data_IF_694437918279
#
_entry.id   IF_694437918279
#
_cell.length_a   1.000
_cell.length_b   1.000
_cell.length_c   1.000
_cell.angle_alpha   90.00
_cell.angle_beta   90.00
_cell.angle_gamma   90.00
#
_symmetry.space_group_name_H-M   'P 1'
#
loop_
_entity.id
_entity.type
_entity.pdbx_description
1 polymer ?
#
# COMPACT_ATOMS: atom_id res chain seq x y z
N UNK A 1 -0.12 -3.21 -53.29
CA UNK A 1 -1.26 -3.89 -52.28
C UNK A 1 -0.23 -4.88 -51.22
N UNK A 2 -0.36 -4.49 -49.87
CA UNK A 2 0.11 -5.14 -49.05
C UNK A 2 -0.94 -4.88 -47.83
N UNK A 3 -1.40 -6.02 -47.49
CA UNK A 3 -2.41 -6.23 -46.81
C UNK A 3 -1.89 -5.86 -45.32
N UNK A 4 -2.12 -4.76 -44.53
CA UNK A 4 -2.17 -4.18 -43.09
C UNK A 4 -2.80 -5.42 -42.44
N UNK A 5 -1.95 -5.93 -42.00
CA UNK A 5 -2.60 -6.98 -40.62
C UNK A 5 -3.31 -6.07 -39.32
N UNK A 6 -4.69 -6.95 -39.50
CA UNK A 6 -5.60 -6.23 -38.87
C UNK A 6 -4.72 -6.95 -37.78
N UNK A 7 -5.21 -5.53 -36.58
CA UNK A 7 -4.11 -5.26 -35.10
C UNK A 7 -5.35 -6.66 -34.58
N UNK A 8 -4.83 -7.95 -33.96
CA UNK A 8 -5.74 -8.73 -33.17
C UNK A 8 -6.28 -8.14 -31.68
N UNK A 9 -5.41 -6.94 -31.55
CA UNK A 9 -6.44 -6.49 -30.17
C UNK A 9 -6.86 -4.73 -30.87
N UNK A 10 -7.75 -5.18 -30.76
CA UNK A 10 -8.79 -3.83 -31.23
C UNK A 10 -8.43 -2.36 -30.54
N UNK A 11 -8.25 -1.74 -31.14
CA UNK A 11 -7.68 0.03 -30.01
C UNK A 11 -8.14 0.22 -28.98
N UNK A 12 -6.77 0.20 -28.43
CA UNK A 12 -6.52 0.71 -27.28
C UNK A 12 -7.16 1.84 -26.41
N UNK A 13 -7.53 2.88 -27.28
CA UNK A 13 -8.09 4.16 -27.30
C UNK A 13 -9.97 4.05 -27.19
N UNK A 14 -10.17 3.63 -26.32
CA UNK A 14 -11.67 3.76 -25.51
C UNK A 14 -11.96 5.28 -24.63
N UNK A 15 -12.05 6.14 -25.18
CA UNK A 15 -11.65 7.17 -24.10
C UNK A 15 -11.82 6.92 -22.77
N UNK A 16 -10.81 6.61 -21.74
CA UNK A 16 -10.93 6.77 -20.31
C UNK A 16 -11.33 7.56 -19.36
N UNK A 17 -12.60 7.56 -19.11
CA UNK A 17 -13.59 8.04 -18.14
C UNK A 17 -12.91 7.49 -16.92
N UNK A 18 -13.36 8.59 -15.71
CA UNK A 18 -12.75 8.28 -14.32
C UNK A 18 -13.26 7.10 -13.70
N UNK A 19 -13.45 5.97 -14.37
CA UNK A 19 -13.43 4.99 -13.87
C UNK A 19 -12.32 3.99 -13.66
N UNK A 20 -12.45 2.45 -13.26
CA UNK A 20 -11.61 1.58 -12.37
C UNK A 20 -11.47 0.99 -13.65
N UNK A 21 -12.12 1.13 -14.83
CA UNK A 21 -11.97 0.07 -15.78
C UNK A 21 -13.02 -0.45 -16.99
N UNK A 22 -12.59 -1.03 -17.88
CA UNK A 22 -13.82 -1.62 -18.02
C UNK A 22 -14.89 -3.38 -17.91
N UNK A 23 -13.99 -3.62 -17.09
CA UNK A 23 -15.17 -4.21 -15.77
C UNK A 23 -15.74 -3.67 -14.46
N UNK A 24 -17.07 -4.43 -14.46
CA UNK A 24 -17.25 -3.52 -13.10
C UNK A 24 -16.71 -4.03 -11.76
N UNK A 25 -15.99 -5.47 -11.64
CA UNK A 25 -15.87 -6.11 -10.54
C UNK A 25 -14.28 -6.48 -11.02
N UNK A 26 -13.04 -6.57 -9.82
CA UNK A 26 -11.84 -7.31 -10.18
C UNK A 26 -11.09 -6.71 -9.33
N UNK A 27 -9.42 -6.86 -9.73
CA UNK A 27 -8.41 -6.51 -8.96
C UNK A 27 -7.94 -5.52 -9.97
N UNK A 28 -7.73 -4.14 -9.19
CA UNK A 28 -7.25 -3.48 -10.00
C UNK A 28 -5.75 -3.52 -10.60
N UNK A 29 -5.87 -3.48 -11.92
CA UNK A 29 -4.42 -3.66 -12.27
C UNK A 29 -3.18 -2.62 -12.22
N UNK A 30 -2.06 -2.56 -12.58
CA UNK A 30 -1.14 -1.58 -12.66
C UNK A 30 -1.31 -0.26 -13.21
N UNK A 31 -2.35 -0.47 -14.14
CA UNK A 31 -2.18 1.22 -14.72
C UNK A 31 -3.62 2.10 -14.51
N UNK A 32 -4.29 1.05 -13.92
CA UNK A 32 -5.28 1.72 -12.87
C UNK A 32 -4.94 2.32 -11.66
N UNK A 33 -4.52 1.46 -10.76
CA UNK A 33 -3.21 2.35 -9.64
C UNK A 33 -2.67 3.15 -9.97
N UNK A 34 -1.81 3.33 -11.15
CA UNK A 34 -1.22 4.80 -11.66
C UNK A 34 -1.88 5.93 -12.18
N UNK A 35 -2.77 5.66 -12.52
CA UNK A 35 -4.21 6.69 -12.80
C UNK A 35 -4.80 6.86 -10.95
N UNK A 36 -4.68 6.47 -10.25
CA UNK A 36 -5.59 6.77 -9.41
C UNK A 36 -4.48 7.44 -8.57
N UNK A 37 -2.93 6.66 -8.40
CA UNK A 37 -1.93 7.56 -7.85
C UNK A 37 -1.18 9.08 -8.35
N UNK A 38 -1.72 9.03 -10.01
CA UNK A 38 -1.36 10.18 -10.40
C UNK A 38 -2.44 11.08 -10.11
N UNK A 39 -3.46 10.34 -9.94
CA UNK A 39 -4.71 11.96 -9.44
C UNK A 39 -4.84 12.21 -8.55
N UNK A 40 -3.81 11.77 -7.14
CA UNK A 40 -4.18 11.69 -5.45
C UNK A 40 -5.19 12.13 -5.11
N UNK A 41 -5.77 11.45 -5.25
CA UNK A 41 -7.44 11.22 -4.65
C UNK A 41 -7.31 9.90 -3.57
N UNK A 42 -7.25 8.81 -3.97
CA UNK A 42 -7.48 7.55 -3.43
C UNK A 42 -6.37 7.02 -2.72
N UNK A 43 -5.27 6.84 -3.37
CA UNK A 43 -4.02 6.83 -2.75
C UNK A 43 -3.00 7.49 -2.64
N UNK A 44 -2.35 8.42 -1.75
CA UNK A 44 -1.41 9.46 -1.70
C UNK A 44 -0.43 8.45 -0.37
N UNK A 45 0.79 9.43 -0.72
CA UNK A 45 2.04 9.28 0.24
C UNK A 45 3.00 10.57 0.19
N UNK A 46 3.65 10.81 1.27
CA UNK A 46 4.18 11.84 1.86
C UNK A 46 5.21 12.19 0.98
N UNK A 47 5.80 10.62 0.38
CA UNK A 47 7.33 10.63 -0.88
C UNK A 47 6.65 10.12 -2.14
N UNK A 48 7.02 10.80 -3.18
CA UNK A 48 6.23 10.14 -4.45
C UNK A 48 6.97 8.50 -4.59
N UNK A 49 5.48 8.14 -5.27
CA UNK A 49 5.48 6.91 -4.87
C UNK A 49 5.94 6.44 -6.52
N UNK A 50 7.41 5.30 -6.24
CA UNK A 50 8.30 4.96 -7.37
C UNK A 50 7.52 4.13 -8.40
N UNK A 51 7.79 3.87 -9.81
CA UNK A 51 7.26 3.40 -10.60
C UNK A 51 7.98 1.60 -10.72
N UNK A 52 9.05 1.92 -9.75
CA UNK A 52 9.44 -0.14 -9.18
C UNK A 52 8.40 -0.25 -8.10
N UNK A 53 7.58 0.37 -7.06
CA UNK A 53 6.84 0.32 -5.87
C UNK A 53 5.55 -0.62 -6.70
N UNK A 54 5.19 -0.19 -7.88
CA UNK A 54 3.96 -0.75 -8.72
C UNK A 54 4.37 -1.65 -9.03
N UNK A 55 3.39 -2.97 -9.06
CA UNK A 55 3.33 -3.93 -9.15
C UNK A 55 2.44 -4.57 -9.85
N UNK A 56 2.01 -5.97 -11.21
CA UNK A 56 1.27 -6.09 -11.95
C UNK A 56 -0.53 -5.24 -11.27
N UNK A 57 -0.80 -6.05 -10.05
CA UNK A 57 -1.83 -6.13 -9.63
C UNK A 57 -2.02 -5.28 -7.76
N UNK A 58 -0.66 -5.13 -7.33
CA UNK A 58 -0.36 -4.53 -6.11
C UNK A 58 0.53 -3.32 -5.94
N UNK A 59 0.80 -2.53 -5.06
CA UNK A 59 1.57 -1.32 -4.15
C UNK A 59 2.35 -2.10 -3.08
N UNK A 60 3.84 -1.95 -3.67
CA UNK A 60 4.60 -2.22 -2.21
C UNK A 60 4.96 -0.88 -1.32
N UNK A 61 4.52 -0.91 -0.03
CA UNK A 61 4.29 -0.22 0.57
C UNK A 61 5.82 0.11 1.62
N UNK A 62 6.18 1.47 1.95
CA UNK A 62 7.10 1.86 2.43
C UNK A 62 7.03 2.07 3.86
N UNK A 63 7.95 2.38 4.97
CA UNK A 63 8.33 2.76 6.14
C UNK A 63 8.20 4.01 6.48
N UNK A 64 7.66 4.43 7.08
CA UNK A 64 8.51 6.18 7.37
C UNK A 64 9.37 6.10 8.22
N UNK A 65 9.68 7.33 8.99
CA UNK A 65 10.92 7.49 9.75
C UNK A 65 10.97 7.03 10.72
N UNK A 66 10.15 6.17 11.56
CA UNK A 66 9.86 6.43 13.06
C UNK A 66 9.37 4.98 13.08
N UNK A 67 10.18 4.05 14.09
CA UNK A 67 9.02 2.99 14.52
C UNK A 67 8.69 3.10 16.08
N UNK A 68 7.89 2.66 16.85
CA UNK A 68 7.52 2.14 18.18
C UNK A 68 7.44 1.15 18.16
N UNK A 69 8.34 0.85 19.56
CA UNK A 69 8.42 -0.51 20.29
C UNK A 69 7.68 -0.79 21.00
N UNK A 70 6.38 -1.26 20.86
CA UNK A 70 5.34 -1.39 21.93
C UNK A 70 5.16 -3.25 22.95
N UNK A 71 4.84 -3.52 23.89
CA UNK A 71 4.80 -4.78 24.97
C UNK A 71 4.30 -5.72 23.82
N UNK A 72 3.17 -5.15 23.22
CA UNK A 72 1.78 -6.41 22.23
C UNK A 72 1.41 -5.47 21.72
N UNK A 73 1.12 -6.27 20.11
CA UNK A 73 -0.19 -5.86 19.38
C UNK A 73 -1.22 -5.47 20.10
N UNK A 74 -2.11 -4.84 19.29
CA UNK A 74 -3.18 -4.12 19.74
C UNK A 74 -4.41 -4.17 18.45
N UNK A 75 -5.52 -4.01 18.79
CA UNK A 75 -6.12 -3.45 17.72
C UNK A 75 -7.39 -2.21 18.38
N UNK A 76 -7.07 -1.29 17.30
CA UNK A 76 -7.16 0.23 17.74
C UNK A 76 -8.73 -0.23 18.44
N UNK A 77 -9.70 -0.86 17.69
CA UNK A 77 -11.13 -0.22 18.26
C UNK A 77 -11.92 0.05 17.56
N UNK A 78 -13.41 0.19 17.22
CA UNK A 78 -14.09 1.32 16.50
C UNK A 78 -14.16 2.43 17.20
N UNK A 79 -13.74 2.86 18.56
CA UNK A 79 -13.81 4.20 18.86
C UNK A 79 -12.17 4.87 19.46
N UNK A 80 -10.97 4.42 18.75
CA UNK A 80 -10.12 4.85 18.95
C UNK A 80 -9.59 4.82 17.49
N UNK A 81 -8.65 5.92 17.43
CA UNK A 81 -7.40 5.60 16.42
C UNK A 81 -6.10 4.79 16.51
N UNK A 82 -5.15 4.36 15.38
CA UNK A 82 -4.09 3.63 16.10
C UNK A 82 -2.89 4.47 16.76
N UNK A 83 -2.85 5.39 16.43
CA UNK A 83 -1.86 7.13 17.31
C UNK A 83 -2.82 7.07 18.46
N UNK A 84 -3.88 7.11 18.53
CA UNK A 84 -4.17 7.21 20.18
C UNK A 84 -3.91 5.85 21.36
N UNK A 85 -4.28 4.79 21.03
CA UNK A 85 -3.28 3.76 21.58
C UNK A 85 -2.46 3.42 21.67
N UNK A 86 -1.47 3.65 20.80
CA UNK A 86 0.13 4.60 20.21
C UNK A 86 0.51 5.16 21.34
N UNK A 87 0.08 6.11 21.52
CA UNK A 87 0.88 7.07 22.68
C UNK A 87 -0.07 6.13 24.28
N UNK A 88 -0.72 5.43 24.46
CA UNK A 88 -1.04 4.62 25.71
C UNK A 88 -0.18 3.38 25.78
N UNK A 89 0.77 2.77 24.79
CA UNK A 89 1.69 1.62 24.52
C UNK A 89 2.83 1.96 23.74
N UNK A 90 3.31 2.77 23.80
CA UNK A 90 4.74 2.77 23.18
C UNK A 90 5.95 2.94 24.70
N UNK A 91 6.57 1.52 23.98
CA UNK A 91 7.69 2.02 25.20
C UNK A 91 8.85 3.22 24.55
N UNK A 92 9.14 2.67 23.95
CA UNK A 92 10.79 3.45 22.96
C UNK A 92 10.19 3.76 21.69
N UNK A 93 10.85 5.07 20.86
CA UNK A 93 10.81 5.66 19.59
C UNK A 93 12.34 5.38 19.47
N UNK A 94 12.14 4.86 17.85
CA UNK A 94 13.30 4.02 17.28
C UNK A 94 13.31 5.05 16.31
N UNK A 95 14.50 5.70 15.63
CA UNK A 95 14.64 6.66 14.24
C UNK A 95 14.75 5.30 13.03
N UNK A 96 14.76 5.10 11.89
CA UNK A 96 15.03 4.52 11.22
C UNK A 96 15.52 5.01 10.05
N UNK A 97 15.95 6.23 10.13
CA UNK A 97 16.54 7.10 8.94
C UNK A 97 18.30 6.57 8.61
N UNK A 98 18.71 6.07 9.37
CA UNK A 98 20.32 5.63 9.31
C UNK A 98 20.14 3.98 9.32
N UNK A 99 18.92 3.34 9.12
CA UNK A 99 18.82 1.90 9.29
C UNK A 99 18.88 1.67 11.01
N UNK A 100 17.64 0.78 11.53
CA UNK A 100 17.75 0.10 12.95
C UNK A 100 17.55 -1.20 12.90
N UNK A 101 18.14 -1.80 13.77
CA UNK A 101 18.14 -3.23 14.03
C UNK A 101 16.39 -3.46 14.91
N UNK A 102 16.04 -4.42 14.06
CA UNK A 102 14.60 -4.45 14.95
C UNK A 102 14.54 -5.79 15.59
N UNK A 103 14.72 -6.16 17.17
CA UNK A 103 14.88 -7.67 17.55
C UNK A 103 14.06 -8.38 17.14
N UNK A 104 14.30 -9.67 17.08
CA UNK A 104 13.07 -10.67 17.36
C UNK A 104 12.30 -10.71 18.66
N UNK A 105 11.32 -11.49 18.32
CA UNK A 105 10.37 -11.71 19.78
C UNK A 105 10.07 -10.04 20.31
N UNK A 106 10.05 -9.49 19.61
CA UNK A 106 9.87 -7.50 19.49
C UNK A 106 8.30 -7.13 18.86
N UNK A 107 7.73 -6.62 19.03
CA UNK A 107 6.97 -5.71 18.51
C UNK A 107 7.14 -4.43 18.56
N UNK A 108 6.53 -4.11 16.47
CA UNK A 108 6.83 -2.58 16.17
C UNK A 108 5.78 -2.06 15.57
N UNK A 109 5.59 -1.14 15.63
CA UNK A 109 4.78 0.11 15.11
C UNK A 109 4.82 0.93 14.35
N UNK A 110 5.12 1.03 13.16
CA UNK A 110 5.65 1.56 12.13
C UNK A 110 4.67 2.50 11.55
N UNK A 111 4.35 3.95 11.08
CA UNK A 111 3.67 4.15 10.37
C UNK A 111 4.19 4.23 8.75
N UNK A 112 2.91 3.91 7.78
CA UNK A 112 3.54 4.14 6.70
C UNK A 112 3.67 4.79 5.76
N UNK A 113 4.23 5.63 4.60
CA UNK A 113 4.92 6.71 3.78
C UNK A 113 3.51 6.63 3.22
N UNK A 114 2.68 5.64 2.49
CA UNK A 114 1.37 5.79 1.81
C UNK A 114 -0.12 5.68 2.95
N UNK A 115 -0.60 6.39 2.59
CA UNK A 115 -2.06 6.45 2.97
C UNK A 115 -2.97 6.33 2.04
N UNK A 116 -4.54 5.32 1.90
CA UNK A 116 -5.31 4.91 1.52
C UNK A 116 -6.85 5.78 2.05
N UNK A 117 -7.78 6.14 1.13
CA UNK A 117 -8.98 6.47 1.82
C UNK A 117 -9.73 6.25 -0.13
N UNK A 118 -10.75 5.29 0.16
CA UNK A 118 -10.84 4.24 -0.92
C UNK A 118 -12.72 4.53 -0.71
N UNK A 119 -12.89 5.02 -2.35
CA UNK A 119 -14.22 5.10 -2.36
C UNK A 119 -14.92 4.07 -2.17
N UNK A 120 -16.42 4.27 -1.94
CA UNK A 120 -17.38 2.87 -2.06
C UNK A 120 -17.39 1.72 -2.52
N UNK A 121 -16.55 1.60 -3.95
CA UNK A 121 -16.79 0.50 -4.96
C UNK A 121 -15.20 0.18 -4.56
N UNK A 122 -14.57 0.37 -3.84
CA UNK A 122 -13.04 -0.22 -3.73
C UNK A 122 -12.68 -0.40 -2.49
N UNK A 123 -11.97 -1.49 -2.17
CA UNK A 123 -11.66 -2.00 -0.75
C UNK A 123 -10.03 -2.50 -1.27
N UNK A 124 -9.25 -2.45 0.22
CA UNK A 124 -7.19 -2.94 0.08
C UNK A 124 -7.44 -3.95 1.24
N UNK A 125 -6.84 -5.14 0.62
CA UNK A 125 -5.90 -6.12 1.34
C UNK A 125 -4.53 -5.70 1.03
N UNK A 126 -4.01 -6.10 2.77
CA UNK A 126 -2.66 -6.03 2.46
C UNK A 126 -1.91 -7.58 2.89
N UNK A 127 -0.65 -8.07 2.20
CA UNK A 127 -0.03 -9.25 2.65
C UNK A 127 1.70 -8.70 2.66
N UNK A 128 2.18 -9.84 3.59
CA UNK A 128 3.77 -9.22 3.29
C UNK A 128 3.92 -9.87 1.96
N UNK A 129 5.45 -9.04 1.67
CA UNK A 129 5.80 -9.23 0.46
C UNK A 129 6.51 -10.84 0.45
N UNK A 130 7.08 -11.70 -0.26
CA UNK A 130 7.61 -13.07 -0.50
C UNK A 130 8.62 -12.90 0.20
N UNK A 131 9.40 -12.36 -0.19
CA UNK A 131 10.71 -12.11 1.03
C UNK A 131 10.28 -11.55 2.06
N UNK A 132 10.03 -10.99 2.41
CA UNK A 132 9.66 -10.66 4.29
C UNK A 132 9.14 -11.82 4.54
N UNK A 133 8.04 -13.12 4.14
CA UNK A 133 7.84 -14.24 4.81
C UNK A 133 9.12 -14.84 4.58
N UNK A 134 10.46 -15.15 3.50
CA UNK A 134 11.35 -15.73 3.51
C UNK A 134 12.58 -15.34 4.78
N UNK A 135 12.18 -14.36 5.65
CA UNK A 135 12.80 -13.96 6.33
C UNK A 135 12.15 -14.07 7.65
N UNK A 136 11.07 -14.83 7.94
CA UNK A 136 10.09 -15.11 8.97
C UNK A 136 10.07 -13.75 9.70
N UNK A 137 9.66 -12.62 8.92
CA UNK A 137 9.12 -11.59 9.60
C UNK A 137 7.80 -11.43 9.79
N UNK A 138 7.04 -11.18 10.78
CA UNK A 138 5.78 -10.92 11.12
C UNK A 138 4.97 -9.96 10.84
N UNK A 139 4.41 -9.49 9.60
CA UNK A 139 3.86 -8.36 9.21
C UNK A 139 2.32 -7.97 9.32
N UNK A 140 1.82 -6.68 9.90
CA UNK A 140 0.23 -6.84 10.03
C UNK A 140 0.00 -5.33 9.37
N UNK A 141 -1.02 -5.19 8.63
CA UNK A 141 -1.49 -4.10 8.45
C UNK A 141 -2.75 -3.62 9.97
N UNK A 142 -2.49 -2.40 10.12
CA UNK A 142 -3.64 -1.83 11.11
C UNK A 142 -4.02 -1.14 10.67
N UNK A 143 -5.26 -0.36 10.75
CA UNK A 143 -5.96 1.13 10.41
C UNK A 143 -6.89 1.32 11.29
#
# INVERSE_FOLDING_TARGET
MVEAAENLFGGMDAEAGEGYGRHSTGILPSHVLKRLIRARREIVAAEEIEEAQIQPASLDLRLGPVAWRVRASFLPGPSATVREKLHALAMHEIDLTNGAVLETHCVYVVPLLESAEFSFRVSGIANPKSSTGRLDVFTRLIT
#
